data_IF_845353266431
#
_entry.id   IF_845353266431
#
_cell.length_a   1.000
_cell.length_b   1.000
_cell.length_c   1.000
_cell.angle_alpha   90.00
_cell.angle_beta   90.00
_cell.angle_gamma   90.00
#
_symmetry.space_group_name_H-M   'P 1'
#
loop_
_entity.id
_entity.type
_entity.pdbx_description
1 polymer ?
#
# COMPACT_ATOMS: atom_id res chain seq x y z
N UNK A 1 6.35 -9.35 -4.47
CA UNK A 1 5.97 -7.77 -5.16
C UNK A 1 5.75 -7.00 -3.63
N UNK A 2 6.38 -6.18 -3.42
CA UNK A 2 6.20 -5.09 -2.46
C UNK A 2 4.67 -5.06 -1.97
N UNK A 3 4.72 -4.82 -0.20
CA UNK A 3 3.40 -5.19 -0.18
C UNK A 3 3.61 -3.84 1.81
N UNK A 4 2.29 -3.37 1.56
CA UNK A 4 2.62 -2.25 2.43
C UNK A 4 1.25 -3.03 3.50
N UNK A 5 1.74 -3.57 5.04
CA UNK A 5 0.78 -4.20 5.74
C UNK A 5 1.19 -3.59 7.41
N UNK A 6 0.23 -3.98 8.16
CA UNK A 6 1.21 -3.03 9.82
C UNK A 6 1.87 -4.02 10.23
N UNK A 7 2.89 -3.13 10.74
CA UNK A 7 4.15 -3.48 11.31
C UNK A 7 3.86 -4.01 13.01
N UNK A 8 4.67 -5.32 13.55
CA UNK A 8 4.64 -5.50 15.05
C UNK A 8 5.61 -5.79 15.55
N UNK A 9 6.70 -5.57 14.98
CA UNK A 9 7.95 -6.01 15.59
C UNK A 9 8.35 -7.27 15.18
N UNK A 10 7.53 -8.43 14.75
CA UNK A 10 7.50 -9.78 14.63
C UNK A 10 7.52 -10.25 13.16
N UNK A 11 7.49 -12.06 12.92
CA UNK A 11 7.38 -12.02 11.91
C UNK A 11 5.47 -12.14 11.20
N UNK A 12 4.64 -11.37 11.68
CA UNK A 12 2.96 -11.86 11.82
C UNK A 12 2.95 -11.25 10.49
N UNK A 13 3.67 -9.72 9.81
CA UNK A 13 3.33 -9.31 8.85
C UNK A 13 4.59 -9.45 8.40
N UNK A 14 4.88 -8.64 6.87
CA UNK A 14 5.60 -8.62 6.19
C UNK A 14 6.19 -7.39 5.64
N UNK A 15 7.84 -6.84 5.75
CA UNK A 15 7.93 -5.14 5.52
C UNK A 15 7.71 -5.25 4.55
N UNK A 16 7.24 -3.83 4.15
CA UNK A 16 7.57 -2.60 2.62
C UNK A 16 8.92 -3.01 2.50
N UNK A 17 9.28 -4.06 1.42
CA UNK A 17 10.52 -4.01 0.87
C UNK A 17 10.56 -3.94 -0.85
N UNK A 18 10.61 -2.51 -1.35
CA UNK A 18 10.40 -1.87 -2.67
C UNK A 18 11.40 -2.52 -3.21
N UNK A 19 11.60 -3.59 -4.15
CA UNK A 19 12.42 -4.28 -4.62
C UNK A 19 11.70 -5.03 -6.46
N UNK A 20 12.40 -4.77 -7.30
CA UNK A 20 12.13 -5.48 -8.58
C UNK A 20 12.81 -6.41 -8.68
N UNK A 21 11.86 -7.57 -9.07
CA UNK A 21 12.26 -9.04 -9.22
C UNK A 21 12.45 -9.64 -10.79
N UNK A 22 11.54 -8.92 -11.20
CA UNK A 22 11.22 -8.57 -13.12
C UNK A 22 10.91 -7.02 -13.93
N UNK A 23 10.94 -7.28 -14.89
CA UNK A 23 10.58 -6.00 -15.43
C UNK A 23 8.79 -5.34 -15.28
N UNK A 24 7.88 -6.31 -14.18
CA UNK A 24 6.83 -5.69 -13.84
C UNK A 24 6.74 -5.37 -12.26
N UNK A 25 6.75 -4.14 -12.14
CA UNK A 25 6.53 -3.59 -10.61
C UNK A 25 5.14 -3.69 -9.96
N UNK A 26 5.13 -3.91 -9.13
CA UNK A 26 3.17 -4.57 -8.50
C UNK A 26 3.74 -3.76 -7.23
N UNK A 27 2.98 -3.32 -6.50
CA UNK A 27 2.76 -2.62 -5.13
C UNK A 27 1.38 -3.33 -5.03
N UNK A 28 1.05 -3.08 -3.84
CA UNK A 28 -0.12 -3.67 -2.70
C UNK A 28 -0.24 -2.51 -1.52
N UNK A 29 -1.01 -2.29 -1.62
CA UNK A 29 -1.41 -1.21 0.00
C UNK A 29 -2.72 -2.50 0.59
N UNK A 30 -2.39 -2.86 1.64
CA UNK A 30 -3.35 -3.40 2.35
C UNK A 30 -3.81 -2.81 3.83
N UNK A 31 -3.41 -1.60 3.89
CA UNK A 31 -3.63 -0.48 5.35
C UNK A 31 -2.37 -1.18 6.35
N UNK A 32 -2.74 0.09 7.02
CA UNK A 32 -1.52 -0.51 8.28
C UNK A 32 -2.86 -0.38 10.05
N UNK A 33 -3.75 -1.27 9.50
CA UNK A 33 -4.99 -1.50 10.65
C UNK A 33 -4.20 -2.47 12.11
N UNK A 34 -3.49 -2.07 12.80
CA UNK A 34 -2.95 -2.52 13.90
C UNK A 34 -4.03 -3.33 14.71
N UNK A 35 -4.96 -2.94 14.97
CA UNK A 35 -6.18 -3.32 16.10
C UNK A 35 -6.82 -4.46 15.32
N UNK A 36 -7.27 -4.74 14.20
CA UNK A 36 -7.96 -5.65 13.51
C UNK A 36 -7.45 -6.78 12.80
N UNK A 37 -6.09 -6.32 12.58
CA UNK A 37 -5.42 -7.55 11.30
C UNK A 37 -5.07 -8.33 11.74
N UNK A 38 -5.07 -9.35 13.08
CA UNK A 38 -4.70 -10.15 13.85
C UNK A 38 -5.71 -10.93 14.85
N UNK A 39 -6.62 -10.03 14.74
CA UNK A 39 -8.19 -9.76 15.72
C UNK A 39 -9.11 -11.13 14.52
N UNK A 40 -9.13 -12.76 15.77
CA UNK A 40 -10.00 -13.04 16.04
C UNK A 40 -11.59 -13.30 15.90
N UNK A 41 -12.36 -13.55 15.19
CA UNK A 41 -14.14 -13.53 16.06
C UNK A 41 -14.33 -11.92 15.51
N UNK A 42 -13.80 -11.20 14.65
CA UNK A 42 -14.16 -9.70 14.04
C UNK A 42 -14.53 -10.02 12.55
N UNK A 43 -15.38 -9.47 11.80
CA UNK A 43 -15.64 -9.20 10.51
C UNK A 43 -14.21 -9.11 9.79
N UNK A 44 -13.74 -9.98 8.81
CA UNK A 44 -12.83 -9.97 7.99
C UNK A 44 -12.16 -8.51 6.91
N UNK A 45 -13.43 -8.17 7.00
CA UNK A 45 -13.34 -6.61 6.03
C UNK A 45 -12.59 -5.67 7.27
N UNK A 46 -12.81 -5.84 8.42
CA UNK A 46 -12.28 -4.67 8.79
C UNK A 46 -10.85 -4.54 9.08
N UNK A 47 -9.65 -5.89 8.62
CA UNK A 47 -8.73 -6.04 8.34
C UNK A 47 -8.10 -4.67 7.42
N UNK A 48 -9.01 -4.30 6.71
CA UNK A 48 -8.74 -3.57 5.98
C UNK A 48 -9.44 -2.37 5.83
N UNK A 49 -9.99 -1.97 6.70
CA UNK A 49 -10.53 -0.99 7.47
C UNK A 49 -9.04 -0.08 7.80
N UNK A 50 -8.67 0.72 6.60
CA UNK A 50 -7.51 2.20 6.78
C UNK A 50 -7.48 2.57 5.90
N UNK A 51 -7.92 4.08 5.88
CA UNK A 51 -7.79 5.05 5.08
C UNK A 51 -6.44 5.93 5.17
N UNK A 52 -5.44 5.53 4.27
CA UNK A 52 -3.86 6.45 4.38
C UNK A 52 -3.95 7.81 4.40
N UNK A 53 -3.23 7.98 4.99
CA UNK A 53 -3.44 9.93 4.78
C UNK A 53 -1.89 10.09 3.88
N UNK A 54 -2.16 11.50 3.29
CA UNK A 54 -1.20 12.02 2.58
C UNK A 54 -0.07 11.93 2.87
N UNK A 55 0.43 11.87 4.28
CA UNK A 55 1.83 11.94 4.70
C UNK A 55 2.43 10.35 4.13
N UNK A 56 1.78 9.31 4.91
CA UNK A 56 2.11 7.80 4.57
C UNK A 56 2.24 7.13 2.85
N UNK A 57 0.98 8.56 2.24
CA UNK A 57 0.94 8.17 0.79
C UNK A 57 2.51 8.88 0.25
N UNK A 58 3.02 9.78 0.68
CA UNK A 58 4.21 10.46 0.45
C UNK A 58 5.27 9.92 0.26
N UNK A 59 4.93 8.79 1.86
CA UNK A 59 6.08 7.76 1.55
C UNK A 59 6.65 6.68 0.68
N UNK A 60 5.69 6.34 0.03
CA UNK A 60 5.50 5.15 -1.02
C UNK A 60 6.29 6.03 -2.93
N UNK A 61 5.85 7.33 -3.10
CA UNK A 61 6.59 8.28 -3.82
C UNK A 61 7.95 8.26 -4.70
N UNK A 62 8.54 8.00 -3.89
CA UNK A 62 9.95 8.11 -4.04
C UNK A 62 10.81 6.52 -4.33
N UNK A 63 10.13 5.55 -3.51
CA UNK A 63 10.58 4.12 -3.74
C UNK A 63 9.95 3.38 -5.02
N UNK A 64 8.53 4.10 -5.13
CA UNK A 64 7.92 3.60 -6.39
C UNK A 64 8.49 4.91 -7.84
N UNK A 65 9.18 5.48 -7.77
CA UNK A 65 9.24 6.34 -8.76
C UNK A 65 10.66 5.99 -8.85
N UNK A 66 11.71 5.49 -8.12
CA UNK A 66 12.90 4.60 -7.92
C UNK A 66 12.75 3.23 -9.25
N UNK A 67 11.85 2.30 -8.78
CA UNK A 67 11.52 1.00 -9.22
C UNK A 67 10.86 1.17 -10.74
N UNK A 68 9.82 2.34 -10.89
CA UNK A 68 9.56 2.56 -11.89
C UNK A 68 10.25 3.15 -13.02
N UNK A 69 11.34 3.30 -12.88
CA UNK A 69 12.57 3.74 -14.04
C UNK A 69 13.47 2.91 -14.54
N UNK A 70 13.14 1.74 -13.92
CA UNK A 70 13.47 0.36 -14.44
C UNK A 70 12.78 -1.17 -14.45
N UNK A 71 11.14 -0.54 -14.30
CA UNK A 71 10.39 -1.68 -14.68
C UNK A 71 9.68 -1.24 -16.15
N UNK A 72 9.45 -1.97 -16.56
CA UNK A 72 8.68 -1.83 -18.19
C UNK A 72 7.44 -1.43 -17.57
N UNK A 73 6.37 -1.97 -16.22
CA UNK A 73 4.86 -1.61 -16.14
C UNK A 73 5.08 -1.45 -14.70
N UNK A 74 4.98 -0.55 -14.36
CA UNK A 74 4.14 -0.35 -12.44
C UNK A 74 3.03 -0.03 -11.85
N UNK A 75 2.34 -0.95 -11.30
CA UNK A 75 1.22 -1.17 -11.10
C UNK A 75 0.98 -0.71 -9.38
N UNK A 76 0.16 -0.16 -9.16
CA UNK A 76 0.02 -0.27 -8.11
C UNK A 76 -1.81 -0.40 -7.17
N UNK A 77 -1.31 -1.00 -6.81
CA UNK A 77 -2.77 -1.47 -6.09
C UNK A 77 -3.36 -1.29 -4.29
N UNK A 78 -4.81 -0.87 -4.57
CA UNK A 78 -5.15 -0.46 -3.09
C UNK A 78 -6.15 -1.38 -3.06
N UNK A 79 -5.46 -2.33 -1.77
CA UNK A 79 -6.28 -3.58 -0.96
C UNK A 79 -7.07 -3.39 0.45
N UNK A 80 -6.87 -1.92 0.72
CA UNK A 80 -8.04 -0.96 1.70
C UNK A 80 -9.09 -1.30 1.43
N UNK A 81 -10.32 -2.07 0.85
CA UNK A 81 -11.32 -1.92 0.35
C UNK A 81 -12.59 -0.97 1.43
N UNK A 82 -12.45 -1.71 2.56
CA UNK A 82 -13.64 -1.60 3.44
C UNK A 82 -13.70 0.15 3.47
N UNK A 83 -15.28 0.45 3.41
CA UNK A 83 -15.49 1.80 2.91
C UNK A 83 -15.23 2.61 2.02
N UNK A 84 -15.31 2.11 1.03
CA UNK A 84 -14.36 3.02 -0.28
C UNK A 84 -13.05 3.50 -0.03
N UNK A 85 -12.01 3.03 1.06
CA UNK A 85 -11.22 3.55 1.28
C UNK A 85 -10.16 3.46 0.45
N UNK A 86 -9.99 1.90 -0.34
CA UNK A 86 -8.92 2.02 -1.79
C UNK A 86 -9.39 2.50 -2.74
N UNK A 87 -10.17 3.19 -3.37
CA UNK A 87 -10.83 3.77 -4.40
C UNK A 87 -10.33 5.91 -3.84
N UNK A 88 -10.59 6.31 -2.95
CA UNK A 88 -10.34 7.41 -2.51
C UNK A 88 -8.42 7.32 -2.56
N UNK A 89 -7.91 6.33 -1.79
CA UNK A 89 -6.78 6.50 -1.84
C UNK A 89 -5.87 6.74 -2.83
N UNK A 90 -6.02 5.50 -3.81
CA UNK A 90 -5.97 5.16 -5.46
C UNK A 90 -6.15 6.97 -6.27
N UNK A 91 -7.08 7.20 -6.18
CA UNK A 91 -7.37 8.76 -6.42
C UNK A 91 -6.48 9.53 -5.96
N UNK A 92 -6.51 9.82 -4.86
CA UNK A 92 -5.44 10.77 -4.23
C UNK A 92 -3.75 10.32 -4.06
N UNK A 93 -3.12 8.73 -4.69
CA UNK A 93 -1.83 8.72 -5.02
C UNK A 93 -1.83 9.04 -6.59
N UNK A 94 -2.63 8.76 -7.38
CA UNK A 94 -2.78 9.68 -8.62
C UNK A 94 -2.68 10.77 -8.52
N UNK A 95 -3.38 11.30 -7.90
CA UNK A 95 -3.25 13.25 -8.17
C UNK A 95 -1.91 13.36 -7.83
N UNK A 96 -1.50 13.18 -6.93
CA UNK A 96 -0.61 13.53 -6.39
C UNK A 96 0.97 12.95 -7.34
N UNK A 97 1.03 11.74 -7.77
CA UNK A 97 1.96 11.54 -9.07
C UNK A 97 1.99 12.43 -10.60
N UNK A 98 0.35 12.62 -10.30
CA UNK A 98 0.02 14.17 -11.92
C UNK A 98 0.76 14.82 -11.32
N UNK A 99 0.42 15.91 -10.29
CA UNK A 99 1.18 17.11 -9.58
C UNK A 99 2.08 17.08 -8.62
N UNK A 100 3.27 16.07 -9.03
CA UNK A 100 4.24 16.33 -8.00
C UNK A 100 4.52 17.81 -7.54
N UNK A 101 4.53 17.85 -6.13
CA UNK A 101 5.14 19.35 -6.07
C UNK A 101 6.20 19.86 -6.19
#
# INVERSE_FOLDING_TARGET
IPADEPQYGNLATVPFIPHLTTDIAYFRFHGRNRENWLKKGVETSLRYAYLYSDKELKEFLSPMNNISKRAKVTCAMFNNCHGGFAMRNALRLKEMISHPD
#
